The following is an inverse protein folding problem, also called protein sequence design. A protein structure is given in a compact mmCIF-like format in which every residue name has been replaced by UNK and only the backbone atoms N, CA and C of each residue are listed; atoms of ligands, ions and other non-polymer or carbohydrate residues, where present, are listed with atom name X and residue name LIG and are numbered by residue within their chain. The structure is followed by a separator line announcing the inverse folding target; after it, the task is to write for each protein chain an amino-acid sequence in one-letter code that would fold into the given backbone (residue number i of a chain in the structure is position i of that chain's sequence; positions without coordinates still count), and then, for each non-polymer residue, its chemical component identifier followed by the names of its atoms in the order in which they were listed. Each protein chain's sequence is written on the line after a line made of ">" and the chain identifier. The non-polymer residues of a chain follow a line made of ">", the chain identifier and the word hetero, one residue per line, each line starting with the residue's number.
data_IF_546619111844
#
_entry.id   IF_546619111844
#
_cell.length_a   1.000
_cell.length_b   1.000
_cell.length_c   1.000
_cell.angle_alpha   90.00
_cell.angle_beta   90.00
_cell.angle_gamma   90.00
#
_symmetry.space_group_name_H-M   'P 1'
#
loop_
_entity.id
_entity.type
_entity.pdbx_description
1 polymer ?
#
# COMPACT_ATOMS: atom_id res chain seq x y z
N UNK A 1 25.18 -5.26 -6.59
CA UNK A 1 23.62 -5.43 -7.30
C UNK A 1 22.47 -5.65 -6.79
N UNK A 2 21.80 -4.30 -6.30
CA UNK A 2 20.80 -4.00 -5.83
C UNK A 2 19.32 -4.72 -6.24
N UNK A 3 18.67 -5.63 -5.54
CA UNK A 3 17.05 -5.70 -5.54
C UNK A 3 16.52 -4.70 -6.26
N UNK A 4 16.44 -4.06 -7.43
CA UNK A 4 16.07 -3.12 -8.35
C UNK A 4 14.09 -3.76 -9.02
N UNK A 5 14.52 -4.99 -8.74
CA UNK A 5 12.97 -5.65 -10.01
C UNK A 5 12.46 -6.82 -9.55
N UNK A 6 12.27 -7.51 -8.00
CA UNK A 6 11.54 -8.09 -7.33
C UNK A 6 9.68 -7.61 -7.15
N UNK A 7 9.67 -6.15 -7.36
CA UNK A 7 8.31 -5.33 -6.73
C UNK A 7 7.66 -4.64 -7.79
N UNK A 8 6.57 -5.40 -9.19
CA UNK A 8 5.85 -4.42 -10.15
C UNK A 8 5.32 -3.56 -9.38
N UNK A 9 5.33 -2.50 -9.31
CA UNK A 9 4.81 -0.82 -8.66
C UNK A 9 3.70 -0.87 -9.67
N UNK A 10 3.36 -1.07 -10.76
CA UNK A 10 2.60 -0.88 -11.92
C UNK A 10 1.22 -1.18 -11.02
N UNK A 11 -0.25 0.11 -11.07
CA UNK A 11 -1.07 -0.81 -11.09
C UNK A 11 -1.95 -1.90 -12.06
N UNK A 12 -1.76 -3.16 -11.50
CA UNK A 12 -1.96 -4.11 -12.78
C UNK A 12 -3.13 -5.08 -11.82
N UNK A 13 -3.68 -5.66 -12.54
CA UNK A 13 -4.58 -7.14 -12.07
C UNK A 13 -4.16 -8.13 -11.55
N UNK A 14 -2.76 -8.43 -11.37
CA UNK A 14 -2.41 -9.01 -10.20
C UNK A 14 -2.27 -8.01 -9.01
N UNK A 15 -1.88 -7.89 -9.42
CA UNK A 15 -1.56 -6.81 -7.59
C UNK A 15 -3.23 -6.32 -6.86
N UNK A 16 -3.85 -5.68 -7.86
CA UNK A 16 -4.76 -4.99 -7.16
C UNK A 16 -6.25 -5.68 -7.72
N UNK A 17 -7.80 -5.82 -7.36
CA UNK A 17 -8.42 -6.32 -7.80
C UNK A 17 -9.03 -5.32 -8.96
N UNK A 18 -9.87 -5.98 -9.72
CA UNK A 18 -9.98 -5.10 -11.28
C UNK A 18 -11.34 -4.11 -10.93
N UNK A 19 -12.26 -3.99 -10.04
CA UNK A 19 -12.86 -3.19 -9.39
C UNK A 19 -12.09 -1.58 -9.05
N UNK A 20 -10.79 -1.79 -8.24
CA UNK A 20 -10.16 -0.96 -7.66
C UNK A 20 -9.13 -0.36 -8.60
N UNK A 21 -8.76 -1.19 -9.67
CA UNK A 21 -7.72 -0.69 -10.54
C UNK A 21 -7.93 -0.06 -11.23
N UNK A 22 -8.89 0.83 -11.44
CA UNK A 22 -9.25 2.01 -12.48
C UNK A 22 -9.48 3.41 -11.92
N UNK A 23 -9.69 3.25 -10.28
CA UNK A 23 -9.41 4.41 -9.60
C UNK A 23 -8.05 4.72 -8.68
N UNK A 24 -6.91 3.85 -8.70
CA UNK A 24 -5.80 3.90 -8.48
C UNK A 24 -4.77 4.52 -9.43
N UNK A 25 -5.50 3.94 -10.95
CA UNK A 25 -4.92 4.88 -12.10
C UNK A 25 -4.86 5.97 -12.20
N UNK A 26 -5.44 6.65 -11.87
CA UNK A 26 -6.11 7.78 -11.80
C UNK A 26 -5.56 8.82 -10.58
N UNK A 27 -5.13 7.73 -9.70
CA UNK A 27 -4.53 8.56 -8.41
C UNK A 27 -3.22 7.93 -8.27
N UNK A 28 -1.83 7.74 -9.28
CA UNK A 28 -0.90 7.34 -9.46
C UNK A 28 0.45 8.26 -8.86
N UNK A 29 0.81 8.14 -8.03
CA UNK A 29 1.74 9.63 -7.18
C UNK A 29 3.08 8.27 -7.27
N UNK A 30 4.57 9.44 -7.45
CA UNK A 30 5.64 8.11 -7.23
C UNK A 30 5.77 8.60 -5.25
N UNK A 31 6.04 7.56 -5.32
CA UNK A 31 6.34 6.81 -3.65
C UNK A 31 7.68 6.71 -3.57
N UNK A 32 8.43 7.38 -2.26
CA UNK A 32 9.85 7.44 -2.28
C UNK A 32 9.89 5.92 -0.84
N UNK A 33 9.26 5.81 -0.46
CA UNK A 33 8.93 4.62 0.67
C UNK A 33 7.48 4.45 1.02
N UNK A 34 7.69 3.09 1.52
CA UNK A 34 6.26 2.64 2.35
C UNK A 34 6.48 1.97 3.49
N UNK A 35 6.30 2.61 5.19
CA UNK A 35 6.43 1.72 6.20
C UNK A 35 4.91 1.76 7.17
N UNK A 36 4.95 0.37 7.69
CA UNK A 36 3.89 -0.31 7.79
C UNK A 36 3.99 0.32 9.53
N UNK A 37 2.66 1.31 9.58
CA UNK A 37 1.98 1.53 11.35
C UNK A 37 1.80 0.91 12.09
N UNK A 38 0.71 -0.38 11.60
CA UNK A 38 0.18 -1.18 12.54
C UNK A 38 -0.65 -2.00 11.69
N UNK A 39 -0.26 -3.23 12.15
CA UNK A 39 -1.60 -4.32 11.61
C UNK A 39 -2.92 -4.04 12.99
N UNK A 40 -4.26 -4.01 11.93
CA UNK A 40 -5.02 -3.89 12.49
C UNK A 40 -6.07 -5.14 12.94
N UNK A 41 -5.96 -6.32 11.70
CA UNK A 41 -6.41 -7.50 11.35
C UNK A 41 -5.27 -8.55 10.58
N UNK A 42 -5.73 -9.63 10.57
CA UNK A 42 -5.23 -10.40 9.99
C UNK A 42 -4.52 -9.97 8.33
N UNK A 43 -5.81 -9.07 7.83
CA UNK A 43 -5.63 -8.44 6.54
C UNK A 43 -6.11 -7.30 6.73
N UNK A 44 -5.70 -6.63 7.31
CA UNK A 44 -5.88 -4.91 7.37
C UNK A 44 -4.46 -4.06 7.91
N UNK A 45 -3.95 -3.43 7.59
CA UNK A 45 -3.01 -2.26 8.24
C UNK A 45 -3.02 -0.62 7.57
N UNK A 46 -2.83 0.10 8.59
CA UNK A 46 -2.29 1.21 8.10
C UNK A 46 -0.80 1.08 7.90
N UNK A 47 -0.88 2.17 6.89
CA UNK A 47 0.47 2.40 6.07
C UNK A 47 0.95 3.69 5.72
N UNK A 48 2.16 3.92 6.17
CA UNK A 48 2.61 5.51 5.25
C UNK A 48 3.38 5.15 4.20
N UNK A 49 2.98 6.28 3.63
CA UNK A 49 3.74 6.25 2.30
C UNK A 49 4.59 7.43 2.02
N UNK A 50 5.84 7.61 1.89
CA UNK A 50 6.39 8.93 1.81
C UNK A 50 6.57 9.38 0.17
N UNK A 51 6.00 10.42 -0.38
CA UNK A 51 6.23 10.97 -1.63
C UNK A 51 7.00 12.43 -1.37
N UNK A 52 7.32 13.21 -2.59
CA UNK A 52 8.13 14.02 -2.92
C UNK A 52 7.04 15.64 -2.34
N UNK A 53 5.64 15.23 -1.83
CA UNK A 53 4.94 16.09 -0.68
C UNK A 53 5.06 15.93 0.49
N UNK A 54 5.26 14.86 1.13
CA UNK A 54 5.16 14.79 2.54
C UNK A 54 4.73 13.30 2.88
N UNK A 55 4.50 12.90 4.10
CA UNK A 55 3.52 11.65 4.21
C UNK A 55 2.45 11.68 4.34
N UNK A 56 1.89 10.69 3.58
CA UNK A 56 0.34 10.27 3.84
C UNK A 56 0.26 8.92 4.57
N UNK A 57 -1.06 9.01 4.93
CA UNK A 57 -1.63 7.74 6.01
C UNK A 57 -2.47 6.81 5.10
N UNK A 58 -2.70 5.68 4.70
CA UNK A 58 -3.12 4.48 4.16
C UNK A 58 -3.74 3.42 4.99
N UNK A 59 -5.36 3.13 4.94
CA UNK A 59 -5.14 1.95 5.08
C UNK A 59 -5.76 1.19 4.01
N UNK A 60 -4.57 0.15 4.46
CA UNK A 60 -5.03 -1.51 3.12
C UNK A 60 -5.39 -2.44 3.96
N UNK A 61 -6.54 -2.52 3.08
CA UNK A 61 -7.18 -4.15 3.06
C UNK A 61 -6.19 -5.50 2.38
N UNK A 62 -6.11 -6.13 2.64
CA UNK A 62 -5.85 -7.20 1.91
C UNK A 62 -7.01 -8.30 1.12
N UNK A 63 -7.09 -9.03 -0.08
CA UNK A 63 -7.52 -10.06 -0.09
C UNK A 63 -6.94 -11.53 0.17
N UNK A 64 -7.26 -12.05 0.54
CA UNK A 64 -6.21 -13.42 0.99
C UNK A 64 -7.18 -15.02 0.32
N UNK A 65 -6.66 -15.25 -0.96
CA UNK A 65 -6.87 -15.79 -1.65
C UNK A 65 -5.88 -16.86 -2.75
N UNK A 66 -6.24 -18.27 -2.30
CA UNK A 66 -5.02 -19.42 -2.35
C UNK A 66 -4.73 -19.10 -4.43
N UNK A 67 -5.36 -18.57 -5.30
CA UNK A 67 -5.24 -18.68 -6.42
C UNK A 67 -4.46 -17.22 -6.78
N UNK A 68 -4.29 -16.55 -5.93
CA UNK A 68 -3.37 -15.99 -6.12
C UNK A 68 -1.55 -15.62 -6.13
N UNK A 69 -1.01 -15.26 -6.78
CA UNK A 69 0.61 -15.46 -7.30
C UNK A 69 1.29 -15.72 -5.62
N UNK A 70 0.78 -14.49 -4.83
CA UNK A 70 0.99 -14.93 -3.65
C UNK A 70 0.28 -14.82 -2.15
N UNK A 71 -0.69 -15.79 -2.87
CA UNK A 71 -1.77 -15.41 -1.75
C UNK A 71 -2.23 -14.42 -1.42
N UNK A 72 -2.04 -13.11 -1.64
CA UNK A 72 -2.55 -12.32 -1.33
C UNK A 72 -3.07 -10.78 -2.58
N UNK A 73 -3.94 -9.93 -2.66
CA UNK A 73 -3.84 -8.94 -3.62
C UNK A 73 -4.55 -7.69 -2.89
N UNK A 74 -4.39 -6.34 -3.38
CA UNK A 74 -4.70 -5.56 -2.24
C UNK A 74 -6.59 -4.93 -2.67
N UNK A 75 -7.43 -5.71 -1.85
CA UNK A 75 -8.50 -5.39 -1.79
C UNK A 75 -9.50 -3.62 -1.80
N UNK A 76 -8.68 -2.75 -1.09
CA UNK A 76 -9.08 -1.70 -0.88
C UNK A 76 -8.15 -0.87 -0.72
N UNK A 77 -8.20 0.69 -0.75
CA UNK A 77 -6.93 1.44 -0.08
C UNK A 77 -8.00 2.81 0.07
N UNK A 78 -7.86 3.17 1.24
CA UNK A 78 -8.24 4.48 1.85
C UNK A 78 -7.21 5.47 2.56
N UNK A 79 -7.08 6.69 1.73
CA UNK A 79 -6.30 7.85 2.67
C UNK A 79 -6.93 7.94 3.81
N UNK A 80 -6.27 8.38 5.06
CA UNK A 80 -6.69 8.88 6.50
C UNK A 80 -5.65 9.75 6.63
N UNK A 81 -6.41 10.95 7.34
CA UNK A 81 -5.46 11.55 7.86
C UNK A 81 -4.46 11.05 9.08
N UNK A 82 -2.75 11.60 8.67
CA UNK A 82 -2.24 11.48 9.53
C UNK A 82 -2.66 11.84 10.75
N UNK A 83 -2.37 10.57 11.89
CA UNK A 83 -2.98 11.20 13.43
C UNK A 83 -2.10 11.71 13.90
N UNK A 84 -0.55 11.19 14.00
CA UNK A 84 0.69 11.94 14.46
C UNK A 84 1.61 11.95 13.94
N UNK A 85 2.67 12.36 14.05
CA UNK A 85 4.36 12.55 13.48
C UNK A 85 4.94 11.00 13.83
N UNK A 86 4.69 10.81 15.13
CA UNK A 86 5.20 9.66 15.87
C UNK A 86 4.66 8.39 15.49
N UNK A 87 3.99 8.17 14.84
CA UNK A 87 3.24 7.14 14.26
C UNK A 87 4.08 6.45 13.07
N UNK A 88 4.66 7.25 12.03
CA UNK A 88 5.78 7.18 11.27
C UNK A 88 7.26 7.05 11.41
N UNK A 89 7.33 7.56 12.72
CA UNK A 89 8.75 7.83 12.66
C UNK A 89 9.68 6.89 13.55
N UNK A 90 8.90 5.73 14.22
CA UNK A 90 8.88 4.34 14.74
C UNK A 90 9.16 3.51 13.82
N UNK A 91 8.45 4.04 12.12
CA UNK A 91 8.44 2.99 11.18
C UNK A 91 9.60 2.52 10.16
N UNK A 92 10.12 3.96 10.15
CA UNK A 92 11.00 4.28 9.41
C UNK A 92 12.39 3.57 9.97
#
# INVERSE_FOLDING_TARGET
>A
MGMKELFENSPTEKLFNKSVLKDVKEHTFEIEGIGLIKQLSGFRCDVVAKDSKGHRSFRIALEKNASFPHFYKIADVKEQRLASRYQWEDSL
#
